data_IF_715610514192
#
_entry.id   IF_715610514192
#
_cell.length_a   1.000
_cell.length_b   1.000
_cell.length_c   1.000
_cell.angle_alpha   90.00
_cell.angle_beta   90.00
_cell.angle_gamma   90.00
#
_symmetry.space_group_name_H-M   'P 1'
#
loop_
_entity.id
_entity.type
_entity.pdbx_description
1 polymer ?
#
# COMPACT_ATOMS: atom_id res chain seq x y z
N UNK A 1 -65.18 -9.33 14.69
CA UNK A 1 -64.64 -7.99 14.36
C UNK A 1 -62.86 -8.27 14.69
N UNK A 2 -62.42 -7.85 13.51
CA UNK A 2 -60.39 -8.15 13.27
C UNK A 2 -60.24 -6.86 14.10
N UNK A 3 -59.26 -7.23 15.02
CA UNK A 3 -58.71 -5.96 15.29
C UNK A 3 -57.39 -5.43 14.44
N UNK A 4 -57.60 -4.83 13.60
CA UNK A 4 -56.63 -4.05 12.95
C UNK A 4 -55.40 -3.36 13.86
N UNK A 5 -53.97 -3.91 14.07
CA UNK A 5 -53.03 -3.70 15.03
C UNK A 5 -53.03 -2.95 13.74
N UNK A 6 -52.40 -0.98 14.27
CA UNK A 6 -51.41 -0.36 13.35
C UNK A 6 -49.99 -1.12 12.93
N UNK A 7 -49.95 -1.24 12.17
CA UNK A 7 -48.54 -1.37 10.97
C UNK A 7 -47.97 -0.49 11.52
N UNK A 8 -46.76 -0.24 12.36
CA UNK A 8 -45.88 1.60 12.84
C UNK A 8 -45.25 1.66 10.99
N UNK A 9 -45.36 2.39 10.55
CA UNK A 9 -44.82 3.01 9.31
C UNK A 9 -43.19 2.54 9.82
N UNK A 10 -42.39 1.87 9.29
CA UNK A 10 -41.24 1.84 9.80
C UNK A 10 -40.64 3.08 9.17
N UNK A 11 -40.42 4.23 10.55
CA UNK A 11 -39.36 5.42 10.25
C UNK A 11 -38.58 5.45 9.45
N UNK A 12 -38.82 6.10 8.08
CA UNK A 12 -37.93 6.42 7.10
C UNK A 12 -36.90 7.28 7.40
N UNK A 13 -35.91 6.26 7.18
CA UNK A 13 -34.73 7.06 7.81
C UNK A 13 -34.52 8.06 6.87
N UNK A 14 -33.97 9.15 7.69
CA UNK A 14 -34.10 10.51 6.59
C UNK A 14 -32.76 10.07 5.72
N UNK A 15 -33.34 10.34 4.15
CA UNK A 15 -32.24 9.83 3.30
C UNK A 15 -30.64 10.52 3.16
N UNK A 16 -30.26 11.63 4.14
CA UNK A 16 -29.25 12.06 4.04
C UNK A 16 -28.30 11.54 5.67
N UNK A 17 -29.44 10.34 6.39
CA UNK A 17 -28.65 9.85 7.12
C UNK A 17 -27.63 7.87 7.00
N UNK A 18 -28.98 7.93 6.14
CA UNK A 18 -28.09 6.81 5.04
C UNK A 18 -27.17 7.26 3.82
N UNK A 19 -27.02 8.03 3.30
CA UNK A 19 -26.04 8.67 2.64
C UNK A 19 -24.99 9.37 3.16
N UNK A 20 -25.06 9.63 3.97
CA UNK A 20 -23.43 9.95 5.04
C UNK A 20 -23.38 8.38 5.51
N UNK A 21 -23.82 7.80 5.93
CA UNK A 21 -23.30 6.56 6.79
C UNK A 21 -22.43 5.80 5.61
N UNK A 22 -22.85 5.41 4.04
CA UNK A 22 -22.21 5.36 3.23
C UNK A 22 -20.84 5.63 2.56
N UNK A 23 -21.32 7.46 2.30
CA UNK A 23 -20.17 8.19 2.11
C UNK A 23 -18.88 8.33 2.67
N UNK A 24 -19.08 8.03 3.94
CA UNK A 24 -17.85 7.96 5.45
C UNK A 24 -16.41 6.77 4.92
N UNK A 25 -17.47 5.44 4.85
CA UNK A 25 -16.37 4.29 4.62
C UNK A 25 -15.70 4.64 3.22
N UNK A 26 -16.78 5.07 2.27
CA UNK A 26 -15.99 4.90 0.40
C UNK A 26 -14.89 5.97 0.63
N UNK A 27 -15.15 7.50 1.55
CA UNK A 27 -14.25 7.98 1.39
C UNK A 27 -12.91 7.72 1.99
N UNK A 28 -12.94 7.22 3.35
CA UNK A 28 -11.93 6.64 4.22
C UNK A 28 -11.33 5.63 3.33
N UNK A 29 -11.70 4.41 2.34
CA UNK A 29 -11.55 3.45 1.40
C UNK A 29 -10.33 3.95 0.71
N UNK A 30 -11.15 5.13 -0.24
CA UNK A 30 -10.35 6.49 -1.27
C UNK A 30 -8.96 6.71 -0.58
N UNK A 31 -9.19 7.63 0.80
CA UNK A 31 -7.92 8.18 1.38
C UNK A 31 -7.17 7.01 1.48
N UNK A 32 -7.38 5.67 2.05
CA UNK A 32 -6.26 5.23 2.79
C UNK A 32 -6.14 4.14 0.56
N UNK A 33 -6.29 4.48 0.18
CA UNK A 33 -5.38 3.14 -1.07
C UNK A 33 -4.80 4.57 -1.73
N UNK A 34 -5.13 5.92 -2.00
CA UNK A 34 -4.20 6.85 -1.81
C UNK A 34 -3.20 7.15 -1.25
N UNK A 35 -3.31 7.01 -0.06
CA UNK A 35 -1.97 7.05 1.08
C UNK A 35 -1.11 6.16 0.78
N UNK A 36 -1.97 4.64 0.49
CA UNK A 36 -0.83 3.85 0.44
C UNK A 36 0.06 3.86 -0.53
N UNK A 37 -0.56 4.05 -1.94
CA UNK A 37 0.22 4.10 -3.14
C UNK A 37 0.88 5.18 -3.36
N UNK A 38 0.67 6.36 -2.84
CA UNK A 38 1.68 7.02 -2.50
C UNK A 38 2.91 6.78 -1.83
N UNK A 39 2.68 6.23 -0.48
CA UNK A 39 3.68 5.76 0.09
C UNK A 39 5.13 4.58 -0.07
N UNK A 40 3.78 3.43 -0.78
CA UNK A 40 4.52 2.54 -1.83
C UNK A 40 5.67 2.62 -2.85
N UNK A 41 4.58 4.34 -3.71
CA UNK A 41 5.65 4.27 -5.21
C UNK A 41 6.84 4.99 -4.57
N UNK A 42 6.81 6.08 -3.56
CA UNK A 42 7.83 6.84 -2.50
C UNK A 42 9.02 5.87 -2.00
N UNK A 43 8.59 4.82 -1.48
CA UNK A 43 9.24 3.68 -0.38
C UNK A 43 10.14 2.74 -1.66
N UNK A 44 9.60 2.58 -2.72
CA UNK A 44 9.65 1.44 -3.63
C UNK A 44 11.20 2.32 -4.37
N UNK A 45 10.57 3.81 -4.98
CA UNK A 45 11.17 4.58 -6.03
C UNK A 45 12.63 4.72 -5.38
N UNK A 46 12.61 5.49 -3.83
CA UNK A 46 13.49 5.43 -3.23
C UNK A 46 14.37 4.34 -2.80
N UNK A 47 14.06 3.16 -2.27
CA UNK A 47 14.83 1.81 -2.54
C UNK A 47 15.64 1.85 -4.13
N UNK A 48 15.03 2.34 -4.98
CA UNK A 48 15.48 1.81 -6.30
C UNK A 48 16.59 2.76 -6.74
N UNK A 49 16.39 4.32 -5.86
CA UNK A 49 17.40 5.53 -6.13
C UNK A 49 18.36 5.10 -5.19
N UNK A 50 18.40 4.43 -3.73
CA UNK A 50 19.67 4.14 -2.89
C UNK A 50 20.06 2.99 -4.03
N UNK A 51 19.81 2.01 -4.42
CA UNK A 51 20.65 0.80 -5.77
C UNK A 51 20.93 1.43 -6.93
N UNK A 52 20.53 2.71 -6.73
CA UNK A 52 21.65 2.62 -8.12
C UNK A 52 23.14 3.28 -7.71
N UNK A 53 23.28 3.18 -6.45
CA UNK A 53 24.80 3.63 -5.98
C UNK A 53 25.20 2.14 -5.71
N UNK A 54 26.49 2.01 -6.28
CA UNK A 54 27.22 1.02 -6.46
C UNK A 54 27.82 0.30 -5.03
N UNK A 55 28.17 1.54 -3.89
CA UNK A 55 28.86 1.46 -2.44
C UNK A 55 27.36 1.00 -1.77
N UNK A 56 26.23 1.55 -1.45
CA UNK A 56 24.96 0.57 -1.19
C UNK A 56 24.64 -0.60 -1.85
N UNK A 57 24.66 -0.88 -2.69
CA UNK A 57 24.44 -1.92 -3.44
C UNK A 57 25.40 -3.16 -3.16
N UNK A 58 26.14 -3.06 -3.31
CA UNK A 58 27.57 -3.76 -2.61
C UNK A 58 27.44 -3.83 -1.35
N UNK A 59 27.23 -3.31 -0.63
CA UNK A 59 26.60 -2.85 1.22
C UNK A 59 25.52 -3.85 1.33
N UNK A 60 24.89 -4.04 0.85
CA UNK A 60 23.22 -4.97 0.57
C UNK A 60 23.32 -6.06 0.37
N UNK A 61 24.23 -6.44 -0.70
CA UNK A 61 25.14 -7.37 -1.34
C UNK A 61 25.45 -8.56 0.02
N UNK A 62 26.24 -8.13 0.83
CA UNK A 62 27.44 -8.44 1.84
C UNK A 62 26.40 -8.99 3.00
N UNK A 63 25.58 -7.85 3.21
CA UNK A 63 24.84 -7.81 4.30
C UNK A 63 23.69 -9.52 3.85
N UNK A 64 23.62 -9.76 2.56
CA UNK A 64 22.79 -10.91 2.14
C UNK A 64 23.41 -12.32 2.01
N UNK A 65 24.63 -12.13 1.61
CA UNK A 65 25.87 -13.09 1.45
C UNK A 65 25.93 -13.98 3.03
N UNK A 66 25.63 -13.21 3.92
CA UNK A 66 25.98 -13.93 5.60
C UNK A 66 27.13 -14.61 6.00
N UNK A 67 28.22 -13.46 4.77
CA UNK A 67 29.75 -14.26 4.78
C UNK A 67 29.97 -15.39 4.17
N UNK A 68 29.40 -16.15 3.42
CA UNK A 68 29.22 -17.50 2.79
C UNK A 68 29.79 -17.33 1.85
N UNK A 69 29.75 -16.11 1.09
CA UNK A 69 30.00 -15.49 -0.56
C UNK A 69 31.00 -14.22 -0.67
N UNK A 70 31.80 -14.21 -1.38
CA UNK A 70 32.24 -12.86 -1.68
C UNK A 70 31.84 -12.54 -2.49
N UNK A 71 31.25 -10.97 -2.53
CA UNK A 71 30.48 -10.47 -3.25
C UNK A 71 31.46 -9.43 -4.66
N UNK A 72 31.30 -10.02 -5.86
CA UNK A 72 31.82 -9.81 -6.92
C UNK A 72 31.39 -8.57 -7.48
N UNK A 73 32.04 -7.57 -8.36
CA UNK A 73 31.51 -6.41 -9.03
C UNK A 73 30.43 -6.83 -10.05
N UNK A 74 30.29 -7.96 -10.64
CA UNK A 74 29.51 -8.77 -11.57
C UNK A 74 27.86 -9.06 -10.66
N UNK A 75 28.61 -9.17 -9.39
CA UNK A 75 27.31 -9.32 -8.88
C UNK A 75 26.60 -7.97 -8.49
N UNK A 76 27.68 -6.81 -7.81
CA UNK A 76 26.57 -5.41 -7.67
C UNK A 76 26.60 -5.19 -9.24
N UNK A 77 27.28 -5.03 -10.33
CA UNK A 77 26.02 -4.61 -11.57
C UNK A 77 25.33 -5.22 -11.89
N UNK A 78 25.02 -6.78 -11.69
CA UNK A 78 23.38 -7.27 -12.11
C UNK A 78 22.63 -6.80 -10.80
N UNK A 79 22.64 -6.37 -9.61
CA UNK A 79 21.79 -5.72 -8.59
C UNK A 79 21.51 -4.33 -8.82
N UNK A 80 22.21 -3.41 -9.61
CA UNK A 80 22.05 -1.90 -9.71
C UNK A 80 20.74 -1.77 -10.25
N UNK A 81 20.03 -0.95 -10.20
CA UNK A 81 18.69 -0.41 -10.66
C UNK A 81 19.35 -0.18 -12.39
N UNK A 82 18.26 -0.14 -13.45
CA UNK A 82 18.83 0.45 -14.59
C UNK A 82 18.13 2.02 -14.77
N UNK A 83 18.61 2.67 -15.66
CA UNK A 83 18.28 3.95 -16.04
C UNK A 83 16.63 3.76 -16.04
N UNK A 84 16.08 4.98 -15.22
CA UNK A 84 14.70 4.89 -15.10
C UNK A 84 13.91 4.02 -14.49
N UNK A 85 14.77 2.96 -13.73
CA UNK A 85 14.10 2.18 -13.07
C UNK A 85 13.03 2.53 -12.12
N UNK A 86 13.85 3.60 -11.20
CA UNK A 86 12.94 4.14 -9.99
C UNK A 86 11.81 4.98 -10.94
N UNK A 87 11.52 5.82 -11.55
CA UNK A 87 10.69 6.83 -11.84
C UNK A 87 9.65 5.31 -12.60
N UNK A 88 9.74 4.45 -13.78
CA UNK A 88 8.81 3.94 -14.13
C UNK A 88 8.22 2.85 -13.04
N UNK A 89 9.18 2.52 -12.16
CA UNK A 89 8.01 1.65 -10.84
C UNK A 89 7.39 2.61 -10.41
N UNK A 90 7.50 3.84 -9.70
CA UNK A 90 6.60 5.03 -9.08
C UNK A 90 5.37 5.43 -10.21
N UNK A 91 5.46 5.10 -11.11
CA UNK A 91 4.47 5.41 -12.38
C UNK A 91 3.95 4.52 -12.68
N UNK A 92 4.03 2.71 -12.42
CA UNK A 92 3.33 1.56 -12.13
C UNK A 92 2.49 2.00 -11.30
N UNK A 93 3.09 1.94 -9.78
CA UNK A 93 2.54 1.47 -8.96
C UNK A 93 1.47 3.10 -8.13
N UNK A 94 1.18 4.16 -9.33
CA UNK A 94 0.66 5.43 -9.17
C UNK A 94 -0.55 5.06 -10.07
N UNK A 95 -0.69 4.38 -11.25
CA UNK A 95 -1.11 3.91 -12.34
C UNK A 95 -2.26 3.10 -11.07
N UNK A 96 -1.51 1.69 -11.21
CA UNK A 96 -2.29 0.76 -10.07
C UNK A 96 -3.54 1.14 -9.47
N UNK A 97 -2.30 1.99 -8.53
CA UNK A 97 -3.69 2.91 -7.44
C UNK A 97 -4.57 3.91 -7.97
N UNK A 98 -4.52 4.49 -9.22
CA UNK A 98 -5.58 5.36 -9.42
C UNK A 98 -6.96 3.76 -10.26
N UNK A 99 -6.36 3.03 -10.28
CA UNK A 99 -7.04 1.67 -10.88
C UNK A 99 -7.90 1.50 -9.88
N UNK A 100 -6.83 0.66 -8.36
CA UNK A 100 -7.96 0.95 -7.17
C UNK A 100 -8.95 1.73 -6.89
N UNK A 101 -8.68 3.01 -6.50
CA UNK A 101 -9.80 3.97 -6.36
C UNK A 101 -10.74 4.00 -7.53
N UNK A 102 -10.55 3.95 -8.68
CA UNK A 102 -11.68 3.23 -10.01
C UNK A 102 -12.48 2.15 -9.64
N UNK A 103 -12.13 1.46 -9.06
CA UNK A 103 -12.35 -0.25 -9.06
C UNK A 103 -13.40 0.21 -7.85
N UNK A 104 -12.46 0.68 -7.10
CA UNK A 104 -13.62 0.86 -5.03
C UNK A 104 -14.91 1.85 -6.12
N UNK A 105 -15.06 2.30 -6.97
CA UNK A 105 -16.83 2.99 -7.25
C UNK A 105 -17.18 2.37 -8.02
N UNK A 106 -16.74 1.07 -8.96
CA UNK A 106 -17.25 0.49 -10.35
C UNK A 106 -17.62 -1.08 -9.84
N UNK A 107 -16.68 -1.66 -9.11
CA UNK A 107 -16.57 -2.70 -9.31
C UNK A 107 -15.75 -3.40 -7.70
N UNK A 108 -16.64 -3.13 -6.65
CA UNK A 108 -16.18 -3.12 -5.24
C UNK A 108 -15.55 -4.78 -4.89
N UNK A 109 -16.29 -5.89 -5.60
CA UNK A 109 -15.94 -7.10 -5.35
C UNK A 109 -14.61 -7.48 -5.55
N UNK A 110 -14.36 -7.37 -6.91
CA UNK A 110 -13.40 -7.97 -7.32
C UNK A 110 -11.73 -6.58 -6.83
N UNK A 111 -12.40 -5.41 -6.80
CA UNK A 111 -11.09 -4.30 -6.76
C UNK A 111 -10.89 -4.72 -4.92
N UNK A 112 -11.71 -5.37 -4.30
CA UNK A 112 -11.48 -5.53 -2.52
C UNK A 112 -10.11 -6.59 -2.60
N UNK A 113 -10.54 -7.86 -3.80
CA UNK A 113 -9.30 -8.87 -3.11
C UNK A 113 -7.71 -8.46 -3.87
N UNK A 114 -8.35 -7.68 -5.40
CA UNK A 114 -7.22 -7.61 -5.82
C UNK A 114 -6.45 -6.53 -5.04
N UNK A 115 -7.04 -5.45 -4.30
CA UNK A 115 -6.37 -4.09 -3.04
C UNK A 115 -5.80 -5.71 -2.14
N UNK A 116 -6.08 -6.33 -1.74
CA UNK A 116 -5.74 -7.00 -0.38
C UNK A 116 -4.11 -7.95 -0.80
N UNK A 117 -4.40 -8.49 -2.01
CA UNK A 117 -3.30 -8.56 -2.45
C UNK A 117 -2.12 -7.81 -2.91
N UNK A 118 -2.67 -6.91 -3.23
CA UNK A 118 -1.38 -5.84 -3.28
C UNK A 118 -0.78 -5.63 -1.94
N UNK A 119 -1.96 -4.88 -1.51
CA UNK A 119 -1.35 -4.69 0.29
C UNK A 119 -0.73 -5.69 1.17
N UNK A 120 -0.87 -6.97 1.22
CA UNK A 120 -0.13 -7.95 1.42
C UNK A 120 1.30 -8.04 0.72
N UNK A 121 1.29 -7.63 -0.64
CA UNK A 121 2.43 -7.76 -1.18
C UNK A 121 3.11 -6.59 -0.47
N UNK A 122 2.75 -5.67 -0.83
CA UNK A 122 3.50 -4.31 -0.23
C UNK A 122 4.01 -4.65 1.33
N UNK A 123 3.09 -4.70 2.18
CA UNK A 123 3.72 -5.29 3.58
C UNK A 123 4.64 -6.64 3.38
N UNK A 124 4.58 -7.12 2.78
CA UNK A 124 5.93 -8.28 2.61
C UNK A 124 6.90 -7.27 2.00
N UNK A 125 6.93 -6.88 1.06
CA UNK A 125 8.11 -5.48 0.26
C UNK A 125 8.53 -4.71 1.17
N UNK A 126 7.72 -3.80 2.28
CA UNK A 126 8.52 -3.25 3.15
C UNK A 126 9.15 -4.02 4.19
N UNK A 127 8.67 -4.68 4.76
CA UNK A 127 9.25 -6.04 5.96
C UNK A 127 10.38 -6.28 5.34
N UNK A 128 11.22 -7.23 4.16
CA UNK A 128 12.04 -6.83 3.46
C UNK A 128 12.91 -6.25 3.55
N UNK A 129 12.67 -4.73 2.60
CA UNK A 129 13.82 -3.50 2.52
C UNK A 129 13.96 -2.83 3.75
N UNK A 130 13.28 -2.95 5.29
CA UNK A 130 13.77 -2.84 6.40
C UNK A 130 14.30 -3.50 7.50
N UNK A 131 14.72 -4.32 6.71
CA UNK A 131 16.25 -5.46 7.33
C UNK A 131 17.08 -4.93 6.85
N UNK A 132 17.07 -4.48 5.37
CA UNK A 132 18.85 -3.40 4.70
C UNK A 132 18.77 -1.85 5.80
N UNK A 133 17.48 -1.79 6.85
CA UNK A 133 18.00 -0.27 6.90
C UNK A 133 18.63 0.20 7.88
N UNK A 134 19.28 -0.61 8.86
CA UNK A 134 21.39 -0.06 8.95
C UNK A 134 22.12 0.16 7.93
N UNK A 135 21.72 -0.48 6.59
CA UNK A 135 22.33 0.24 5.65
C UNK A 135 21.87 1.23 4.93
N UNK A 136 20.71 1.20 4.93
CA UNK A 136 19.73 2.97 4.57
C UNK A 136 20.01 3.87 5.18
N UNK A 137 19.98 3.95 6.46
CA UNK A 137 20.54 4.68 7.74
C UNK A 137 22.06 5.09 7.29
N UNK A 138 22.75 3.92 7.09
CA UNK A 138 24.20 4.65 6.88
C UNK A 138 24.59 5.07 5.37
N UNK A 139 23.73 4.87 4.47
CA UNK A 139 23.69 5.97 3.26
C UNK A 139 23.77 7.21 3.14
N UNK A 140 22.96 8.05 4.95
CA UNK A 140 22.62 9.52 4.97
C UNK A 140 21.17 9.79 4.83
N UNK A 141 21.33 11.09 4.53
CA UNK A 141 20.31 11.52 5.36
C UNK A 141 18.56 10.40 3.92
N UNK A 142 19.26 10.46 2.76
CA UNK A 142 18.58 9.90 2.15
C UNK A 142 17.91 8.84 2.64
N UNK A 143 18.93 8.02 3.10
CA UNK A 143 17.95 6.30 3.16
C UNK A 143 17.05 6.43 4.64
N UNK A 144 17.30 7.59 5.19
CA UNK A 144 16.74 7.44 6.06
C UNK A 144 14.97 8.07 6.17
N UNK A 145 14.68 8.75 4.90
CA UNK A 145 14.24 8.96 4.38
C UNK A 145 12.99 8.20 3.83
N UNK A 146 14.16 7.35 2.87
CA UNK A 146 13.34 5.83 2.23
C UNK A 146 13.03 4.47 3.37
N UNK A 147 13.33 4.89 4.27
CA UNK A 147 13.57 3.70 5.48
C UNK A 147 11.92 3.82 5.94
N UNK A 148 11.69 5.01 6.49
CA UNK A 148 10.26 6.12 6.78
C UNK A 148 9.64 5.64 6.07
N UNK A 149 9.93 5.99 4.61
CA UNK A 149 8.55 5.58 3.84
C UNK A 149 8.30 3.89 3.76
N UNK A 150 9.45 3.45 3.72
CA UNK A 150 9.13 1.52 3.78
C UNK A 150 8.34 1.39 4.97
N UNK A 151 8.48 1.97 6.32
CA UNK A 151 7.70 1.72 7.75
C UNK A 151 6.22 2.17 7.23
N UNK A 152 5.97 3.75 6.51
CA UNK A 152 4.85 4.08 6.38
C UNK A 152 3.92 3.20 5.36
N UNK A 153 4.81 3.09 4.28
CA UNK A 153 4.11 1.75 3.58
C UNK A 153 3.58 0.74 4.40
N UNK A 154 4.59 -0.60 5.43
CA UNK A 154 3.44 -1.40 5.66
C UNK A 154 2.48 -1.05 6.58
N UNK A 155 2.79 -0.05 7.58
CA UNK A 155 1.47 0.56 8.28
C UNK A 155 0.16 1.19 7.73
N UNK A 156 0.53 1.67 6.61
CA UNK A 156 -0.98 1.96 5.57
C UNK A 156 -1.37 0.45 4.52
N UNK A 157 -0.53 -0.48 4.27
CA UNK A 157 -1.24 -1.18 3.85
C UNK A 157 -1.84 -2.14 5.08
N UNK A 158 -1.67 -2.28 6.44
CA UNK A 158 -1.95 -2.68 7.17
C UNK A 158 -3.33 -2.21 7.58
N UNK A 159 -3.29 -0.67 7.42
CA UNK A 159 -4.79 0.06 7.90
C UNK A 159 -5.32 -0.05 6.43
N UNK A 160 -4.82 0.17 5.49
CA UNK A 160 -5.52 -0.42 4.25
C UNK A 160 -6.96 -1.44 4.35
N UNK A 161 -5.71 -2.93 4.43
CA UNK A 161 -6.31 -3.83 4.99
C UNK A 161 -7.58 -3.95 6.13
N UNK A 162 -7.66 -3.03 6.98
CA UNK A 162 -8.53 -3.09 8.02
C UNK A 162 -9.67 -2.56 7.44
N UNK A 163 -9.31 -1.27 6.90
CA UNK A 163 -10.39 -0.61 6.36
C UNK A 163 -10.90 -0.86 5.58
N UNK A 164 -10.51 -2.06 4.36
CA UNK A 164 -11.39 -2.68 3.19
C UNK A 164 -12.54 -4.02 3.89
N UNK A 165 -11.63 -4.19 5.13
CA UNK A 165 -12.58 -5.87 5.43
C UNK A 165 -13.16 -5.76 6.94
N UNK A 166 -13.28 -4.07 7.00
CA UNK A 166 -14.39 -3.82 8.56
C UNK A 166 -15.77 -4.10 8.44
N UNK A 167 -16.87 -4.07 9.07
CA UNK A 167 -18.02 -4.56 8.54
C UNK A 167 -18.50 -3.47 7.90
N UNK A 168 -18.17 -2.02 8.64
CA UNK A 168 -19.35 -0.96 8.28
C UNK A 168 -18.70 -0.75 6.70
N UNK A 169 -17.27 -1.02 5.98
CA UNK A 169 -16.71 -0.88 4.65
C UNK A 169 -17.64 -2.04 3.87
N UNK A 170 -17.96 -3.26 4.39
CA UNK A 170 -18.27 -4.01 3.75
C UNK A 170 -20.15 -3.93 3.43
N UNK A 171 -20.47 -3.36 4.55
CA UNK A 171 -22.21 -3.07 4.48
C UNK A 171 -22.53 -2.09 3.75
N UNK A 172 -21.48 -0.79 3.81
CA UNK A 172 -21.88 0.24 2.32
C UNK A 172 -21.55 -0.05 1.56
N UNK A 173 -21.01 -1.23 1.06
CA UNK A 173 -21.17 -1.29 -0.10
C UNK A 173 -21.68 -2.71 -0.98
N UNK A 174 -21.95 -4.10 0.10
CA UNK A 174 -22.82 -4.89 -0.12
C UNK A 174 -24.00 -5.01 0.24
N UNK A 175 -24.68 -4.14 0.64
CA UNK A 175 -26.07 -4.14 0.89
C UNK A 175 -26.41 -4.86 1.85
#
# INVERSE_FOLDING_TARGET
MPSHDPVTPAADRPAGLAETAVRGPVRRLQATTLGTGVLSALASAGVLTLQADRGYARAVLEARSWGAVEVTDADVAAFLTPDGGAPLTAAVILALTGLLVWGIQRLWRPTRWAGTVAAVVGMLSGAFWSVDGGRMVAAGPAGVLVLLAACAMVVFCAVWLLVAHRRDTRDAFDG
#
